data_IF_123381132537
#
_entry.id   IF_123381132537
#
_cell.length_a   1.000
_cell.length_b   1.000
_cell.length_c   1.000
_cell.angle_alpha   90.00
_cell.angle_beta   90.00
_cell.angle_gamma   90.00
#
_symmetry.space_group_name_H-M   'P 1'
#
loop_
_entity.id
_entity.type
_entity.pdbx_description
1 polymer ?
#
# COMPACT_ATOMS: atom_id res chain seq x y z
N UNK A 1 31.24 -30.16 9.77
CA UNK A 1 30.25 -31.23 10.20
C UNK A 1 29.17 -30.39 10.86
N UNK A 2 27.82 -31.45 10.92
CA UNK A 2 26.44 -30.92 10.55
C UNK A 2 26.31 -31.47 12.29
N UNK A 3 25.92 -30.16 12.74
CA UNK A 3 25.43 -30.23 14.31
C UNK A 3 23.65 -30.63 14.19
N UNK A 4 23.40 -31.54 14.80
CA UNK A 4 21.82 -31.94 15.05
C UNK A 4 20.91 -30.53 15.47
N UNK A 5 19.75 -30.78 14.99
CA UNK A 5 18.75 -29.45 15.13
C UNK A 5 18.15 -29.67 16.41
N UNK A 6 18.83 -29.20 17.20
CA UNK A 6 18.43 -28.81 18.55
C UNK A 6 17.02 -28.08 18.70
N UNK A 7 15.94 -28.65 19.18
CA UNK A 7 14.23 -28.26 19.36
C UNK A 7 14.69 -27.09 19.52
N UNK A 8 14.52 -26.03 18.34
CA UNK A 8 14.13 -24.57 19.27
C UNK A 8 12.50 -24.19 19.29
N UNK A 9 12.95 -23.97 20.73
CA UNK A 9 11.40 -23.43 21.26
C UNK A 9 11.22 -22.26 20.76
N UNK A 10 9.63 -21.98 20.22
CA UNK A 10 9.33 -20.66 20.49
C UNK A 10 8.20 -20.28 20.90
N UNK A 11 7.98 -19.17 21.75
CA UNK A 11 6.63 -19.32 22.41
C UNK A 11 6.13 -18.03 21.46
N UNK A 12 4.21 -17.99 21.66
CA UNK A 12 4.23 -17.31 21.21
C UNK A 12 3.93 -15.59 21.87
N UNK A 13 3.84 -14.68 21.41
CA UNK A 13 3.89 -13.52 21.63
C UNK A 13 3.00 -12.06 20.86
N UNK A 14 2.39 -11.84 21.52
CA UNK A 14 1.61 -10.41 20.94
C UNK A 14 2.44 -9.34 20.22
N UNK A 15 2.23 -9.19 18.74
CA UNK A 15 3.19 -8.30 18.06
C UNK A 15 3.38 -7.01 18.63
N UNK A 16 2.20 -6.48 19.59
CA UNK A 16 2.59 -5.36 20.82
C UNK A 16 3.78 -5.29 21.49
N UNK A 17 3.87 -6.66 21.81
CA UNK A 17 4.64 -6.54 23.26
C UNK A 17 6.04 -7.14 22.42
N UNK A 18 6.74 -6.95 21.34
CA UNK A 18 8.04 -6.93 20.94
C UNK A 18 8.95 -6.14 21.47
N UNK A 19 10.44 -6.62 21.64
CA UNK A 19 11.27 -5.70 22.22
C UNK A 19 12.50 -5.73 21.43
N UNK A 20 13.17 -5.04 21.47
CA UNK A 20 14.58 -5.15 20.90
C UNK A 20 15.38 -5.91 21.46
N UNK A 21 15.82 -7.01 20.50
CA UNK A 21 16.48 -8.58 20.92
C UNK A 21 15.81 -9.19 20.72
N UNK A 22 14.55 -9.42 20.88
CA UNK A 22 13.69 -10.65 20.48
C UNK A 22 14.19 -11.43 18.60
N UNK A 23 14.32 -12.45 18.76
CA UNK A 23 14.98 -13.26 17.67
C UNK A 23 13.24 -13.48 17.30
N UNK A 24 12.66 -12.70 16.14
CA UNK A 24 11.45 -14.11 14.71
C UNK A 24 11.57 -14.62 14.41
N UNK A 25 11.18 -15.18 14.54
CA UNK A 25 10.75 -16.51 13.18
C UNK A 25 10.09 -15.81 11.87
N UNK A 26 10.78 -15.34 11.05
CA UNK A 26 10.44 -14.38 9.70
C UNK A 26 8.85 -15.35 9.47
N UNK A 27 8.20 -14.74 8.55
CA UNK A 27 7.20 -15.31 7.75
C UNK A 27 7.42 -16.54 6.49
N UNK A 28 8.68 -16.55 6.48
CA UNK A 28 9.02 -17.96 6.10
C UNK A 28 9.37 -19.40 6.56
N UNK A 29 8.96 -18.81 7.58
CA UNK A 29 9.30 -19.87 8.72
C UNK A 29 10.11 -21.12 8.97
N UNK A 30 11.47 -20.19 8.00
CA UNK A 30 12.47 -20.94 8.20
C UNK A 30 13.85 -20.30 8.85
N UNK A 31 13.57 -18.96 8.55
CA UNK A 31 14.95 -18.14 8.98
C UNK A 31 14.38 -17.17 10.09
N UNK A 32 15.10 -16.72 11.51
CA UNK A 32 15.02 -15.94 12.24
C UNK A 32 15.87 -13.97 12.40
N UNK A 33 15.30 -14.07 12.79
CA UNK A 33 16.16 -12.51 12.88
C UNK A 33 16.30 -12.07 14.25
N UNK A 34 16.92 -11.03 14.21
CA UNK A 34 17.04 -10.21 15.90
C UNK A 34 16.56 -9.03 15.88
N UNK A 35 15.25 -8.37 16.60
CA UNK A 35 15.00 -7.29 16.43
C UNK A 35 16.00 -5.88 16.98
N UNK A 36 16.35 -5.30 15.53
CA UNK A 36 17.28 -3.99 16.63
C UNK A 36 16.48 -2.61 17.41
N UNK A 37 15.32 -2.79 16.77
CA UNK A 37 14.56 -1.20 16.96
C UNK A 37 12.65 -1.78 16.91
N UNK A 38 11.71 -1.70 17.46
CA UNK A 38 10.71 -1.86 17.28
C UNK A 38 9.53 -0.06 17.31
N UNK A 39 8.88 0.38 16.41
CA UNK A 39 8.40 1.56 16.70
C UNK A 39 6.77 0.86 16.11
N UNK A 40 5.86 1.63 16.73
CA UNK A 40 4.59 1.64 16.72
C UNK A 40 3.99 2.60 16.20
N UNK A 41 3.16 2.52 15.20
CA UNK A 41 2.25 3.18 14.54
C UNK A 41 0.83 3.21 15.02
N UNK A 42 0.24 4.27 15.14
CA UNK A 42 -1.51 4.13 16.16
C UNK A 42 -2.19 4.26 14.94
N UNK A 43 -3.60 4.14 14.59
CA UNK A 43 -4.47 4.73 13.67
C UNK A 43 -5.00 5.83 14.30
N UNK A 44 -6.05 6.19 13.58
CA UNK A 44 -6.76 7.69 13.62
C UNK A 44 -7.24 8.05 15.06
N UNK A 45 -7.60 6.92 16.04
CA UNK A 45 -8.12 7.11 17.28
C UNK A 45 -7.25 6.83 18.40
N UNK A 46 -5.59 6.51 18.01
CA UNK A 46 -4.90 6.60 18.75
C UNK A 46 -4.26 5.19 19.19
N UNK A 47 -5.10 4.32 18.72
CA UNK A 47 -4.58 2.85 19.17
C UNK A 47 -3.51 2.61 18.32
N UNK A 48 -3.05 1.45 18.58
CA UNK A 48 -2.04 0.42 17.86
C UNK A 48 -2.47 -0.61 16.88
N UNK A 49 -1.73 0.25 15.72
CA UNK A 49 -2.55 -0.37 14.48
C UNK A 49 -1.23 -1.52 13.99
N UNK A 50 -0.28 -0.68 13.72
CA UNK A 50 0.77 -1.50 13.27
C UNK A 50 2.29 -1.20 13.69
N UNK A 51 2.99 -2.48 14.19
CA UNK A 51 4.00 -2.92 14.75
C UNK A 51 5.35 -3.16 13.76
N UNK A 52 6.21 -2.19 13.81
CA UNK A 52 7.23 -1.72 13.05
C UNK A 52 8.75 -2.72 13.59
N UNK A 53 9.02 -4.09 12.85
CA UNK A 53 10.16 -4.45 14.08
C UNK A 53 11.13 -4.04 12.53
N UNK A 54 12.41 -3.21 12.94
CA UNK A 54 13.72 -3.06 12.37
C UNK A 54 14.23 -4.59 12.41
N UNK A 55 14.75 -5.40 12.13
CA UNK A 55 15.85 -6.65 12.06
C UNK A 55 17.31 -6.21 12.17
N UNK A 56 18.32 -7.11 12.33
CA UNK A 56 19.43 -6.67 12.14
C UNK A 56 19.76 -7.11 10.80
N UNK A 57 19.26 -7.35 9.69
CA UNK A 57 19.49 -7.31 8.57
C UNK A 57 19.12 -6.21 7.40
N UNK A 58 18.77 -4.79 8.26
CA UNK A 58 18.26 -3.93 7.91
C UNK A 58 16.87 -4.10 7.29
N UNK A 59 16.11 -5.08 7.26
CA UNK A 59 14.47 -5.36 6.48
C UNK A 59 14.18 -4.81 7.94
N UNK A 60 12.95 -3.92 7.69
CA UNK A 60 11.94 -3.70 8.42
C UNK A 60 10.03 -4.55 8.38
N UNK A 61 10.14 -5.65 9.08
CA UNK A 61 8.82 -6.11 9.36
C UNK A 61 7.43 -5.29 10.18
N UNK A 62 6.49 -5.24 9.18
CA UNK A 62 4.96 -4.62 9.61
C UNK A 62 4.29 -5.34 10.17
N UNK A 63 3.64 -5.63 11.51
CA UNK A 63 3.06 -6.24 11.74
C UNK A 63 1.44 -5.59 12.10
N UNK A 64 0.64 -6.43 12.11
CA UNK A 64 -0.74 -5.90 12.96
C UNK A 64 -0.49 -6.43 14.12
N UNK A 65 -0.85 -4.92 15.01
CA UNK A 65 -0.38 -4.71 16.72
C UNK A 65 -1.24 -5.88 17.22
N UNK A 66 -2.53 -6.38 17.17
CA UNK A 66 -3.04 -7.34 17.18
C UNK A 66 -2.66 -9.26 16.85
N UNK A 67 -1.83 -9.02 16.41
CA UNK A 67 -1.55 -10.20 15.85
C UNK A 67 -0.27 -11.31 16.94
N UNK A 68 -0.41 -12.17 16.49
CA UNK A 68 0.74 -13.08 17.08
C UNK A 68 2.25 -13.71 16.23
N UNK A 69 2.82 -13.49 17.31
CA UNK A 69 4.22 -13.72 15.88
C UNK A 69 4.92 -14.97 16.87
N UNK A 70 5.94 -15.93 16.52
CA UNK A 70 6.64 -16.69 16.70
C UNK A 70 8.16 -16.10 17.34
N UNK A 71 8.62 -16.25 18.56
CA UNK A 71 9.75 -15.74 19.18
C UNK A 71 10.79 -17.18 19.14
N UNK A 72 11.66 -16.59 19.21
CA UNK A 72 12.83 -17.95 19.71
C UNK A 72 12.93 -17.66 21.03
N UNK A 73 12.34 -18.52 22.26
CA UNK A 73 12.96 -18.67 23.89
C UNK A 73 14.70 -18.49 23.24
N UNK A 74 15.16 -17.55 24.54
CA UNK A 74 16.56 -17.90 24.70
C UNK A 74 16.36 -19.08 25.50
N UNK A 75 17.95 -20.19 25.07
CA UNK A 75 17.92 -21.13 25.74
C UNK A 75 18.35 -20.83 26.99
N UNK A 76 17.93 -20.78 28.24
CA UNK A 76 18.76 -21.16 29.38
C UNK A 76 20.31 -20.99 29.75
N UNK A 77 21.08 -20.41 29.72
CA UNK A 77 22.44 -20.24 30.01
C UNK A 77 22.39 -21.21 31.27
N UNK A 78 23.21 -22.19 31.30
CA UNK A 78 23.54 -23.22 32.35
C UNK A 78 24.04 -22.43 33.72
N UNK A 79 23.54 -22.57 34.75
CA UNK A 79 24.50 -21.60 36.10
C UNK A 79 25.78 -21.37 36.13
N UNK A 80 26.31 -20.38 35.55
CA UNK A 80 27.34 -19.70 35.90
C UNK A 80 27.16 -19.55 38.04
N UNK A 81 28.22 -20.14 38.52
CA UNK A 81 28.46 -20.43 39.97
C UNK A 81 28.37 -19.08 40.95
N UNK A 82 27.43 -19.05 41.85
CA UNK A 82 27.63 -18.03 42.80
C UNK A 82 28.73 -18.12 43.67
N UNK A 83 29.39 -16.89 43.73
CA UNK A 83 29.82 -17.22 45.57
C UNK A 83 28.91 -15.98 46.53
N UNK A 84 28.79 -16.55 47.75
CA UNK A 84 28.14 -16.22 48.62
C UNK A 84 29.14 -15.36 49.15
N UNK A 85 29.08 -14.57 50.01
CA UNK A 85 28.51 -14.42 51.56
C UNK A 85 28.54 -12.97 51.87
N UNK A 86 27.14 -12.54 52.69
CA UNK A 86 27.15 -11.31 53.19
C UNK A 86 25.93 -10.68 53.78
N UNK A 87 25.16 -11.82 54.94
CA UNK A 87 23.92 -11.93 56.10
C UNK A 87 24.48 -10.80 57.09
N UNK A 88 23.28 -9.90 57.49
CA UNK A 88 22.27 -10.19 57.99
C UNK A 88 21.44 -8.63 58.54
N UNK A 89 19.95 -8.91 59.53
CA UNK A 89 18.57 -9.49 59.74
C UNK A 89 18.06 -8.56 59.27
N UNK A 90 16.52 -8.82 59.02
CA UNK A 90 15.43 -9.37 60.05
C UNK A 90 14.87 -8.42 60.82
N UNK A 91 13.57 -8.30 60.48
CA UNK A 91 12.40 -8.55 61.18
C UNK A 91 11.22 -8.69 60.82
N UNK A 92 10.35 -10.13 61.79
CA UNK A 92 8.86 -10.12 61.44
C UNK A 92 8.04 -9.14 61.45
N UNK A 93 6.75 -9.46 61.15
CA UNK A 93 5.45 -9.50 61.91
C UNK A 93 4.38 -9.87 61.19
N UNK A 94 3.25 -11.09 61.69
CA UNK A 94 2.74 -11.71 61.29
C UNK A 94 0.99 -10.84 61.32
N UNK A 95 0.21 -11.81 60.66
CA UNK A 95 -1.00 -11.25 59.98
C UNK A 95 -2.08 -10.91 61.42
N UNK A 96 -3.27 -11.32 61.26
CA UNK A 96 -3.97 -12.03 60.82
C UNK A 96 -5.70 -11.62 60.64
N UNK A 97 -7.02 -12.17 59.07
CA UNK A 97 -8.06 -12.98 59.78
C UNK A 97 -9.28 -12.46 58.88
N UNK A 98 -10.06 -12.93 58.92
CA UNK A 98 -11.58 -12.68 58.50
C UNK A 98 -12.19 -12.48 57.52
N UNK A 99 -13.51 -12.53 56.71
CA UNK A 99 -14.37 -14.47 56.75
C UNK A 99 -14.92 -14.06 55.54
N UNK A 100 -15.30 -14.79 54.98
CA UNK A 100 -16.58 -14.87 54.04
C UNK A 100 -17.84 -15.00 54.56
N UNK A 101 -18.98 -14.86 54.03
CA UNK A 101 -19.55 -15.94 53.28
C UNK A 101 -20.55 -15.01 52.18
N UNK A 102 -21.18 -16.19 51.31
CA UNK A 102 -22.89 -16.74 50.67
C UNK A 102 -23.31 -15.50 50.03
N UNK A 103 -24.64 -15.38 49.09
CA UNK A 103 -25.06 -16.68 48.41
C UNK A 103 -25.73 -16.56 47.40
N UNK A 104 -25.59 -18.11 46.95
CA UNK A 104 -26.79 -18.20 45.61
C UNK A 104 -28.13 -17.30 45.30
N UNK A 105 -28.53 -17.68 43.71
CA UNK A 105 -28.22 -18.77 42.79
C UNK A 105 -29.24 -18.77 41.48
N UNK A 106 -29.87 -19.89 41.20
CA UNK A 106 -29.26 -20.42 39.95
C UNK A 106 -31.00 -19.83 39.22
N UNK A 107 -30.86 -20.32 37.60
CA UNK A 107 -31.88 -21.32 37.14
C UNK A 107 -33.31 -20.51 36.21
N UNK A 108 -33.43 -20.67 35.14
CA UNK A 108 -34.28 -21.65 34.27
C UNK A 108 -35.35 -20.46 33.64
N UNK A 109 -35.07 -20.07 31.93
CA UNK A 109 -35.85 -20.57 30.83
C UNK A 109 -37.28 -20.14 30.51
N UNK A 110 -37.65 -19.89 29.18
CA UNK A 110 -38.36 -19.99 28.20
C UNK A 110 -39.68 -19.34 28.48
N UNK A 111 -40.46 -19.40 26.77
CA UNK A 111 -42.01 -18.97 26.45
C UNK A 111 -42.02 -18.02 25.95
N UNK A 112 -42.18 -17.90 24.28
CA UNK A 112 -43.61 -17.75 23.96
C UNK A 112 -43.84 -16.53 22.90
N UNK A 113 -43.90 -16.18 22.27
CA UNK A 113 -44.33 -15.44 20.56
C UNK A 113 -45.92 -16.00 20.86
N UNK A 114 -46.63 -14.88 20.35
CA UNK A 114 -47.58 -14.70 19.21
C UNK A 114 -47.87 -13.50 19.01
N UNK A 115 -48.19 -13.04 17.53
CA UNK A 115 -49.37 -13.17 16.39
C UNK A 115 -50.17 -12.67 15.77
N UNK A 116 -50.10 -12.01 14.42
CA UNK A 116 -51.06 -11.71 13.82
C UNK A 116 -52.63 -10.73 13.84
N UNK A 117 -52.98 -10.21 12.94
CA UNK A 117 -54.48 -10.41 12.70
C UNK A 117 -54.43 -9.52 10.98
N UNK A 118 -55.34 -9.86 10.36
CA UNK A 118 -55.96 -9.71 9.51
C UNK A 118 -57.17 -9.57 9.21
N UNK A 119 -57.57 -9.09 8.61
CA UNK A 119 -58.96 -8.48 8.22
C UNK A 119 -59.35 -8.53 6.73
N UNK A 120 -60.32 -9.08 6.36
CA UNK A 120 -60.98 -9.64 4.97
C UNK A 120 -62.23 -8.69 4.61
N UNK A 121 -62.16 -8.55 3.12
CA UNK A 121 -63.33 -8.66 2.65
C UNK A 121 -63.36 -8.46 1.25
N UNK A 122 -64.30 -9.48 0.36
CA UNK A 122 -64.87 -9.65 -0.98
C UNK A 122 -66.21 -9.75 -0.48
N UNK A 123 -67.32 -9.43 -1.72
CA UNK A 123 -67.21 -10.22 -3.21
C UNK A 123 -67.54 -9.86 -4.38
N UNK A 124 -66.83 -11.03 -5.15
CA UNK A 124 -67.73 -11.14 -7.14
C UNK A 124 -68.47 -10.39 -8.27
N UNK A 125 -67.79 -10.52 -8.92
CA UNK A 125 -68.85 -10.63 -10.42
C UNK A 125 -67.82 -10.27 -11.58
N UNK A 126 -68.25 -11.48 -12.40
CA UNK A 126 -68.17 -11.96 -13.54
C UNK A 126 -67.06 -11.05 -14.87
N UNK A 127 -66.38 -11.54 -15.89
CA UNK A 127 -66.50 -11.29 -17.01
C UNK A 127 -64.61 -11.17 -17.30
N UNK A 128 -64.56 -12.12 -17.74
CA UNK A 128 -63.12 -12.30 -19.22
C UNK A 128 -63.39 -11.69 -20.51
N UNK A 129 -62.43 -11.36 -21.02
CA UNK A 129 -61.20 -11.28 -21.36
C UNK A 129 -60.32 -10.31 -22.44
N UNK A 130 -59.02 -9.88 -22.01
CA UNK A 130 -58.74 -9.16 -23.17
C UNK A 130 -57.02 -9.57 -22.67
N UNK A 131 -56.34 -9.29 -23.99
CA UNK A 131 -54.79 -9.97 -23.31
C UNK A 131 -54.20 -8.29 -23.80
N UNK A 132 -53.15 -8.05 -22.98
CA UNK A 132 -52.37 -6.75 -22.25
C UNK A 132 -51.43 -6.72 -23.87
N UNK A 133 -51.03 -6.34 -24.84
CA UNK A 133 -50.20 -5.95 -26.04
C UNK A 133 -48.45 -5.50 -25.13
N UNK A 134 -47.90 -6.25 -24.66
CA UNK A 134 -46.30 -6.72 -24.71
C UNK A 134 -45.68 -5.04 -25.04
N UNK A 135 -45.57 -4.00 -24.21
CA UNK A 135 -45.16 -2.73 -24.58
C UNK A 135 -43.89 -3.11 -24.45
N UNK A 136 -42.69 -3.40 -25.52
CA UNK A 136 -41.55 -3.38 -25.15
C UNK A 136 -40.82 -1.87 -25.22
N UNK A 137 -40.32 -1.79 -23.46
CA UNK A 137 -39.79 -0.31 -23.63
C UNK A 137 -38.58 0.30 -24.48
N UNK A 138 -38.18 1.35 -24.62
CA UNK A 138 -36.99 0.96 -25.95
C UNK A 138 -36.01 0.85 -25.13
N UNK A 139 -34.89 0.04 -25.40
CA UNK A 139 -33.85 -0.28 -25.27
C UNK A 139 -32.89 1.24 -24.45
N UNK A 140 -32.56 1.00 -23.48
CA UNK A 140 -31.65 2.13 -22.46
C UNK A 140 -30.69 2.90 -23.77
N UNK A 141 -30.31 4.04 -23.66
CA UNK A 141 -29.37 4.76 -24.55
C UNK A 141 -28.41 4.25 -23.91
N UNK A 142 -27.20 3.06 -24.59
CA UNK A 142 -26.09 2.97 -24.04
C UNK A 142 -25.26 4.51 -23.10
N UNK A 143 -24.68 4.35 -22.54
CA UNK A 143 -23.94 5.35 -21.25
C UNK A 143 -23.22 6.33 -22.36
N UNK A 144 -22.67 7.46 -22.44
CA UNK A 144 -22.21 7.67 -23.66
C UNK A 144 -20.96 7.01 -23.03
N UNK A 145 -19.91 7.01 -24.33
CA UNK A 145 -18.85 6.38 -24.86
C UNK A 145 -17.82 7.22 -23.62
N UNK A 146 -16.81 6.11 -23.27
CA UNK A 146 -15.71 6.63 -22.01
C UNK A 146 -15.18 8.08 -22.15
N UNK A 147 -15.03 8.56 -21.17
CA UNK A 147 -13.99 9.51 -20.93
C UNK A 147 -12.69 8.86 -20.46
N UNK A 148 -12.36 7.52 -21.61
CA UNK A 148 -11.00 6.89 -21.58
C UNK A 148 -10.19 7.05 -22.80
N UNK A 149 -9.06 6.11 -23.09
CA UNK A 149 -7.94 6.23 -24.14
C UNK A 149 -9.00 5.57 -25.43
N UNK A 150 -9.03 6.69 -26.37
CA UNK A 150 -9.12 5.86 -27.87
C UNK A 150 -8.44 4.65 -27.94
N UNK A 151 -8.91 4.06 -29.01
CA UNK A 151 -7.87 2.97 -29.85
C UNK A 151 -6.97 3.27 -30.48
N UNK A 152 -6.81 4.43 -31.08
CA UNK A 152 -5.72 4.90 -31.26
C UNK A 152 -4.26 5.83 -30.51
N UNK A 153 -4.76 6.38 -28.73
CA UNK A 153 -4.25 6.29 -27.93
C UNK A 153 -3.45 4.89 -27.50
N UNK A 154 -4.02 4.28 -27.72
CA UNK A 154 -3.47 2.85 -27.36
C UNK A 154 -2.29 2.03 -27.83
N UNK A 155 -2.86 2.34 -29.05
CA UNK A 155 -1.77 1.82 -30.10
C UNK A 155 -0.27 2.66 -30.43
N UNK A 156 -0.28 3.84 -29.80
CA UNK A 156 0.99 4.79 -29.08
C UNK A 156 1.76 4.11 -27.72
N UNK A 157 1.09 3.03 -27.18
CA UNK A 157 1.61 2.04 -25.84
C UNK A 157 2.31 1.18 -26.86
N UNK A 158 3.17 0.43 -26.47
CA UNK A 158 4.05 -1.00 -27.00
C UNK A 158 3.24 -1.77 -26.22
N UNK A 159 2.86 -2.70 -27.42
CA UNK A 159 2.38 -3.96 -26.04
C UNK A 159 3.33 -4.71 -25.43
N UNK A 160 2.69 -5.24 -24.63
CA UNK A 160 4.23 -6.28 -23.62
C UNK A 160 4.73 -7.22 -24.67
N UNK A 161 5.95 -7.59 -25.02
CA UNK A 161 6.83 -8.82 -25.69
C UNK A 161 6.76 -9.84 -24.30
N UNK A 162 5.54 -10.23 -24.59
CA UNK A 162 4.86 -11.95 -24.14
C UNK A 162 3.73 -10.91 -22.99
N UNK A 163 4.12 -12.37 -22.16
CA UNK A 163 3.21 -12.16 -20.83
C UNK A 163 3.53 -10.99 -19.57
N UNK A 164 2.79 -10.19 -18.97
CA UNK A 164 3.33 -9.35 -18.29
C UNK A 164 4.52 -9.85 -16.89
N UNK A 165 4.14 -11.33 -16.94
CA UNK A 165 5.66 -11.62 -16.04
C UNK A 165 6.56 -12.06 -16.64
N UNK A 166 6.14 -11.96 -17.76
CA UNK A 166 8.05 -12.26 -18.60
C UNK A 166 8.47 -10.64 -18.89
N UNK A 167 7.67 -10.08 -18.64
CA UNK A 167 8.47 -8.73 -18.97
C UNK A 167 8.90 -8.28 -17.38
N UNK A 168 8.61 -8.38 -16.44
CA UNK A 168 8.90 -8.33 -14.87
C UNK A 168 10.84 -9.14 -14.57
N UNK A 169 10.14 -10.84 -15.49
CA UNK A 169 11.30 -11.43 -15.61
C UNK A 169 12.73 -11.16 -16.27
N UNK A 170 12.22 -10.47 -17.11
CA UNK A 170 13.46 -10.06 -18.26
C UNK A 170 14.10 -8.75 -17.36
N UNK A 171 13.37 -7.74 -16.86
CA UNK A 171 13.88 -7.17 -15.78
C UNK A 171 14.55 -7.55 -14.53
N UNK A 172 14.30 -8.56 -13.97
CA UNK A 172 15.08 -9.22 -13.08
C UNK A 172 15.94 -9.87 -13.50
N UNK A 173 16.15 -10.23 -14.56
CA UNK A 173 17.25 -10.63 -15.38
C UNK A 173 18.09 -9.72 -15.64
N UNK A 174 17.93 -8.41 -16.39
CA UNK A 174 18.93 -7.61 -16.20
C UNK A 174 19.70 -7.08 -15.20
N UNK A 175 18.84 -7.16 -14.20
CA UNK A 175 19.52 -6.84 -12.59
C UNK A 175 19.35 -7.71 -11.96
N UNK A 176 20.25 -8.77 -12.14
CA UNK A 176 20.61 -9.95 -10.83
C UNK A 176 21.11 -10.10 -9.92
N UNK A 177 21.66 -8.63 -9.08
CA UNK A 177 22.16 -8.01 -8.07
C UNK A 177 21.61 -7.10 -7.54
N UNK A 178 20.21 -6.67 -8.17
CA UNK A 178 19.14 -5.44 -7.53
C UNK A 178 18.19 -6.01 -6.32
N UNK A 179 18.63 -6.44 -5.50
CA UNK A 179 17.47 -6.88 -4.24
C UNK A 179 16.52 -6.25 -4.12
N UNK A 180 16.03 -5.27 -4.46
CA UNK A 180 15.13 -4.50 -4.68
C UNK A 180 13.88 -4.93 -5.54
N UNK A 181 14.67 -5.06 -6.65
CA UNK A 181 14.13 -5.34 -8.39
C UNK A 181 13.51 -7.12 -7.93
N UNK A 182 14.79 -7.96 -7.39
CA UNK A 182 14.26 -9.38 -6.97
C UNK A 182 13.11 -9.52 -5.89
N UNK A 183 13.31 -9.16 -5.29
CA UNK A 183 11.77 -8.93 -4.23
C UNK A 183 10.83 -8.53 -4.76
N UNK A 184 10.84 -7.58 -5.85
CA UNK A 184 9.22 -7.33 -6.33
C UNK A 184 9.28 -7.99 -7.73
N UNK A 185 9.88 -8.49 -8.20
CA UNK A 185 9.80 -9.37 -9.73
C UNK A 185 9.19 -10.73 -8.74
N UNK A 186 9.82 -11.34 -7.71
CA UNK A 186 9.37 -12.20 -6.84
C UNK A 186 7.98 -12.17 -6.58
N UNK A 187 7.11 -11.68 -6.09
CA UNK A 187 6.08 -11.11 -5.89
C UNK A 187 5.01 -11.25 -7.29
N UNK A 188 5.71 -10.58 -8.24
CA UNK A 188 4.74 -10.39 -9.46
C UNK A 188 5.16 -11.12 -10.42
N UNK A 189 5.81 -11.79 -10.59
CA UNK A 189 5.71 -13.55 -11.12
C UNK A 189 5.06 -14.44 -11.01
N UNK A 190 4.30 -14.96 -9.85
CA UNK A 190 3.56 -15.21 -9.15
C UNK A 190 2.32 -15.28 -9.85
N UNK A 191 1.74 -14.07 -10.38
CA UNK A 191 0.94 -13.80 -11.30
C UNK A 191 0.07 -12.03 -11.03
N UNK A 192 0.35 -11.74 -12.00
CA UNK A 192 -0.32 -9.82 -11.97
C UNK A 192 -1.99 -9.84 -12.27
N UNK A 193 -2.64 -9.25 -11.31
CA UNK A 193 -3.43 -8.77 -11.06
C UNK A 193 -3.98 -7.81 -10.70
N UNK A 194 -4.23 -6.88 -11.97
CA UNK A 194 -4.61 -5.62 -12.56
C UNK A 194 -5.63 -4.81 -11.74
N UNK A 195 -6.48 -5.81 -10.58
CA UNK A 195 -7.37 -5.71 -9.97
C UNK A 195 -6.75 -5.78 -8.59
N UNK A 196 -6.17 -5.98 -8.22
CA UNK A 196 -5.52 -6.09 -6.92
C UNK A 196 -4.47 -4.63 -6.69
N UNK A 197 -5.02 -3.27 -5.65
CA UNK A 197 -3.91 -2.23 -5.42
C UNK A 197 -2.29 -2.97 -4.53
N UNK A 198 -2.41 -3.56 -4.38
CA UNK A 198 -0.80 -4.40 -3.94
C UNK A 198 -0.30 -4.92 -4.89
N UNK A 199 -0.50 -5.29 -6.24
CA UNK A 199 -0.33 -5.61 -7.08
C UNK A 199 0.20 -4.40 -8.04
N UNK A 200 -0.43 -3.29 -8.43
CA UNK A 200 -0.48 -2.09 -9.13
C UNK A 200 0.79 -1.52 -8.18
N UNK A 201 0.82 -1.58 -7.03
CA UNK A 201 1.56 -0.58 -6.64
C UNK A 201 3.00 -1.49 -6.61
N UNK A 202 3.12 -2.48 -6.14
CA UNK A 202 4.59 -3.76 -6.65
C UNK A 202 4.92 -3.32 -8.46
N UNK A 203 4.11 -3.11 -9.08
CA UNK A 203 5.13 -2.80 -10.52
C UNK A 203 4.85 -1.63 -10.69
N UNK A 204 4.16 -0.60 -9.99
CA UNK A 204 4.43 0.88 -9.83
C UNK A 204 5.95 1.39 -9.10
N UNK A 205 6.33 0.38 -8.24
CA UNK A 205 7.77 0.94 -7.12
C UNK A 205 8.64 -0.43 -8.15
N UNK A 206 8.60 -0.96 -8.44
CA UNK A 206 9.32 -1.78 -9.61
C UNK A 206 9.81 -0.90 -10.94
N UNK A 207 9.21 -0.39 -11.40
CA UNK A 207 8.95 1.00 -12.48
C UNK A 207 10.37 1.58 -11.92
N UNK A 208 9.81 2.74 -10.49
CA UNK A 208 10.65 3.63 -10.07
C UNK A 208 12.03 3.16 -9.31
N UNK A 209 12.00 1.74 -9.21
CA UNK A 209 13.48 1.40 -8.64
C UNK A 209 14.06 1.38 -9.88
N UNK A 210 14.09 0.34 -11.16
CA UNK A 210 14.70 0.72 -12.54
C UNK A 210 15.00 1.54 -12.42
N UNK A 211 13.72 2.66 -13.07
CA UNK A 211 14.33 4.13 -14.01
C UNK A 211 15.05 4.53 -12.34
N UNK A 212 14.81 5.37 -11.20
CA UNK A 212 15.66 6.12 -10.04
C UNK A 212 16.84 5.58 -9.98
N UNK A 213 16.75 4.38 -9.58
CA UNK A 213 18.08 3.56 -8.72
C UNK A 213 18.90 3.03 -9.85
N UNK A 214 18.58 2.35 -10.87
CA UNK A 214 19.47 2.01 -11.79
C UNK A 214 19.46 2.35 -12.91
N UNK A 215 18.95 3.50 -12.93
CA UNK A 215 18.95 4.21 -14.23
C UNK A 215 18.89 3.62 -15.71
N UNK A 216 17.74 2.46 -15.23
CA UNK A 216 17.27 1.64 -16.90
C UNK A 216 15.64 2.32 -16.87
N UNK A 217 16.09 2.79 -18.16
CA UNK A 217 14.76 3.80 -18.57
C UNK A 217 13.82 2.78 -18.92
N UNK A 218 14.57 1.60 -19.93
CA UNK A 218 13.85 0.82 -20.78
C UNK A 218 13.20 -0.36 -20.20
N UNK A 219 13.70 -0.75 -19.04
CA UNK A 219 12.83 -1.63 -18.50
C UNK A 219 11.67 -1.28 -17.83
N UNK A 220 11.94 0.09 -16.96
CA UNK A 220 11.43 1.09 -16.38
C UNK A 220 9.72 1.01 -17.35
N UNK A 221 10.40 1.23 -18.44
CA UNK A 221 8.72 1.87 -19.25
C UNK A 221 8.39 0.81 -19.65
N UNK A 222 8.86 -0.41 -19.81
CA UNK A 222 8.24 -1.65 -20.32
C UNK A 222 7.23 -2.32 -19.11
N UNK A 223 7.65 -2.39 -17.85
CA UNK A 223 7.08 -2.43 -16.71
C UNK A 223 5.90 -1.75 -16.32
N UNK A 224 6.22 -0.32 -16.50
CA UNK A 224 5.06 0.56 -16.81
C UNK A 224 4.09 0.90 -17.52
N UNK A 225 4.26 0.01 -18.67
CA UNK A 225 3.28 0.26 -20.02
C UNK A 225 2.42 -1.06 -19.54
N UNK A 226 2.85 -1.72 -18.10
CA UNK A 226 1.90 -2.56 -17.98
C UNK A 226 0.27 -2.60 -16.79
N UNK A 227 0.61 -0.92 -16.26
CA UNK A 227 0.01 -0.44 -15.76
C UNK A 227 -0.61 0.62 -16.82
N UNK A 228 -0.14 1.37 -17.46
CA UNK A 228 -0.46 2.63 -18.20
C UNK A 228 -1.62 2.31 -19.43
N UNK A 229 -1.77 0.97 -19.23
CA UNK A 229 -3.06 1.01 -20.46
C UNK A 229 -4.57 0.38 -19.68
N UNK A 230 -4.04 0.37 -17.95
CA UNK A 230 -5.40 0.95 -17.68
C UNK A 230 -6.28 1.61 -17.48
N UNK A 231 -7.67 1.68 -17.88
CA UNK A 231 -8.45 2.41 -17.54
C UNK A 231 -8.68 3.30 -16.03
N UNK A 232 -9.59 4.44 -15.51
CA UNK A 232 -9.67 4.91 -13.90
C UNK A 232 -10.86 3.99 -14.00
N UNK A 233 -10.79 3.38 -13.15
CA UNK A 233 -12.07 2.39 -12.63
C UNK A 233 -13.05 3.32 -11.64
N UNK A 234 -12.59 4.28 -11.04
CA UNK A 234 -13.69 5.01 -10.07
C UNK A 234 -12.78 4.81 -8.82
N UNK A 235 -12.15 4.24 -8.43
CA UNK A 235 -11.39 3.89 -7.80
C UNK A 235 -9.83 4.65 -6.86
N UNK A 236 -9.84 5.96 -6.30
CA UNK A 236 -8.68 6.26 -6.35
C UNK A 236 -7.62 6.05 -5.72
N UNK A 237 -7.90 5.14 -4.76
CA UNK A 237 -6.75 4.46 -4.03
C UNK A 237 -5.69 3.03 -5.35
N UNK A 238 -6.32 2.65 -6.06
CA UNK A 238 -5.79 2.38 -6.99
C UNK A 238 -5.25 2.46 -8.18
N UNK A 239 -6.13 3.53 -8.25
CA UNK A 239 -5.55 4.89 -9.59
C UNK A 239 -4.27 5.29 -8.81
N UNK A 240 -4.19 5.62 -7.44
CA UNK A 240 -2.91 6.41 -7.15
C UNK A 240 -0.97 5.68 -8.18
N UNK A 241 -1.12 4.28 -7.90
CA UNK A 241 -0.05 3.20 -9.08
C UNK A 241 -0.17 4.01 -9.74
N UNK A 242 -1.24 3.46 -10.53
CA UNK A 242 -1.65 3.97 -11.81
C UNK A 242 -1.11 5.29 -12.23
N UNK A 243 -1.38 6.40 -11.85
CA UNK A 243 -1.21 7.57 -11.58
C UNK A 243 0.22 8.23 -11.85
N UNK A 244 1.29 7.14 -10.23
CA UNK A 244 2.81 7.46 -10.37
C UNK A 244 2.97 6.64 -11.40
N UNK A 245 3.21 5.85 -11.87
CA UNK A 245 3.24 5.50 -13.38
C UNK A 245 3.25 5.94 -14.58
N UNK A 246 2.02 6.25 -14.75
CA UNK A 246 1.92 7.51 -15.81
C UNK A 246 2.78 8.65 -15.45
N UNK A 247 2.98 9.34 -14.89
CA UNK A 247 3.68 10.49 -14.86
C UNK A 247 5.16 10.31 -14.83
N UNK A 248 5.65 8.88 -14.03
CA UNK A 248 7.45 8.51 -14.54
C UNK A 248 7.51 8.12 -16.16
N UNK A 249 6.24 7.67 -16.67
CA UNK A 249 6.42 7.10 -18.24
C UNK A 249 6.21 8.45 -19.22
N UNK A 250 5.40 9.21 -18.37
CA UNK A 250 5.52 10.41 -19.31
C UNK A 250 6.88 11.27 -19.50
N UNK A 251 7.86 11.06 -18.32
CA UNK A 251 8.93 12.11 -18.27
C UNK A 251 10.09 10.91 -18.85
N UNK A 252 9.89 9.78 -18.57
CA UNK A 252 10.66 8.85 -19.17
C UNK A 252 10.53 8.89 -20.99
N UNK A 253 9.42 9.48 -22.08
CA UNK A 253 9.24 9.40 -22.83
C UNK A 253 9.88 11.02 -23.46
N UNK A 254 9.30 11.87 -22.52
CA UNK A 254 10.41 13.12 -22.99
C UNK A 254 11.57 13.40 -22.74
N UNK A 255 12.11 12.47 -22.03
CA UNK A 255 13.86 12.38 -21.77
C UNK A 255 14.49 11.57 -23.55
N UNK A 256 13.68 10.78 -23.74
CA UNK A 256 13.79 10.19 -25.49
C UNK A 256 13.06 10.22 -26.22
N UNK A 257 12.59 11.67 -26.10
CA UNK A 257 12.04 12.41 -27.56
C UNK A 257 10.90 11.73 -28.28
N UNK A 258 10.19 11.02 -26.98
CA UNK A 258 8.58 10.13 -27.59
C UNK A 258 7.05 11.09 -27.46
N UNK A 259 7.51 12.83 -27.65
CA UNK A 259 6.65 13.36 -27.21
C UNK A 259 5.09 12.97 -27.48
N UNK A 260 4.59 12.14 -28.80
CA UNK A 260 3.72 11.95 -29.06
C UNK A 260 2.51 10.95 -28.03
N UNK A 261 3.85 9.60 -27.52
CA UNK A 261 3.66 8.91 -26.13
C UNK A 261 3.56 9.32 -25.09
N UNK A 262 4.79 10.44 -24.92
CA UNK A 262 4.14 11.17 -23.91
C UNK A 262 2.99 12.08 -23.05
N UNK A 263 2.57 12.64 -24.31
CA UNK A 263 1.27 12.99 -24.53
C UNK A 263 -0.25 12.23 -24.69
N UNK A 264 0.11 11.02 -24.68
CA UNK A 264 -0.60 10.00 -24.43
C UNK A 264 -0.69 9.64 -22.97
N UNK A 265 0.05 8.93 -22.32
CA UNK A 265 0.23 9.07 -20.83
C UNK A 265 -0.27 10.48 -19.68
N UNK A 266 0.53 11.50 -20.23
CA UNK A 266 -0.42 12.86 -19.50
C UNK A 266 -1.72 13.30 -19.87
N UNK A 267 -2.28 12.62 -20.70
CA UNK A 267 -3.60 12.39 -21.53
C UNK A 267 -4.56 11.28 -20.54
N UNK A 268 -4.00 10.31 -20.32
CA UNK A 268 -4.50 9.30 -19.87
C UNK A 268 -4.49 9.56 -18.13
N UNK A 269 -3.26 10.39 -17.61
CA UNK A 269 -3.10 10.89 -16.14
C UNK A 269 -4.48 11.58 -15.80
N UNK A 270 -5.02 11.99 -16.85
CA UNK A 270 -6.04 13.48 -16.22
C UNK A 270 -7.74 13.07 -16.72
N UNK A 271 -7.60 11.32 -17.12
CA UNK A 271 -8.70 10.87 -17.25
C UNK A 271 -9.73 10.81 -16.04
N UNK A 272 -9.27 11.02 -14.60
CA UNK A 272 -10.33 11.30 -13.80
C UNK A 272 -10.73 12.38 -13.90
N UNK A 273 -10.42 13.24 -14.01
CA UNK A 273 -10.77 14.89 -14.35
C UNK A 273 -11.90 15.36 -14.79
N UNK A 274 -11.70 14.13 -16.11
CA UNK A 274 -13.04 14.87 -17.02
C UNK A 274 -14.05 13.71 -17.05
N UNK A 275 -14.52 13.26 -16.24
CA UNK A 275 -15.60 11.82 -15.42
C UNK A 275 -16.35 13.07 -14.87
N UNK A 276 -16.50 14.46 -14.47
CA UNK A 276 -17.49 14.85 -14.09
C UNK A 276 -18.01 15.77 -14.83
N UNK A 277 -19.78 15.20 -15.56
CA UNK A 277 -20.22 15.68 -16.77
C UNK A 277 -21.34 17.28 -16.28
N UNK A 278 -21.03 17.41 -14.82
CA UNK A 278 -22.07 18.79 -14.71
C UNK A 278 -20.74 19.68 -15.05
N UNK A 279 -21.09 20.66 -16.06
CA UNK A 279 -20.28 21.73 -16.25
C UNK A 279 -19.45 22.99 -15.10
N UNK A 280 -20.68 23.16 -13.74
CA UNK A 280 -20.14 23.59 -12.81
C UNK A 280 -19.64 22.97 -11.90
N UNK A 281 -19.92 21.99 -11.84
CA UNK A 281 -18.85 21.26 -10.74
C UNK A 281 -17.48 20.71 -11.57
N UNK A 282 -17.46 20.47 -12.80
CA UNK A 282 -16.59 20.37 -13.55
C UNK A 282 -15.25 21.50 -13.28
N UNK A 283 -16.14 22.90 -13.36
CA UNK A 283 -15.38 23.79 -13.58
C UNK A 283 -14.27 24.23 -11.37
N UNK A 284 -15.54 23.70 -11.02
CA UNK A 284 -15.48 23.79 -9.67
C UNK A 284 -13.96 23.23 -9.60
N UNK A 285 -14.01 21.59 -9.51
CA UNK A 285 -13.03 20.54 -9.74
C UNK A 285 -11.66 21.20 -10.14
N UNK A 286 -11.74 21.66 -11.56
CA UNK A 286 -10.48 22.37 -12.03
C UNK A 286 -10.03 23.21 -11.23
N UNK A 287 -10.71 24.27 -10.96
CA UNK A 287 -10.11 25.42 -9.94
C UNK A 287 -10.02 24.55 -8.64
N UNK A 288 -9.85 23.39 -7.94
CA UNK A 288 -9.55 22.99 -6.72
C UNK A 288 -8.01 22.18 -7.33
N UNK A 289 -8.33 21.21 -8.34
CA UNK A 289 -6.86 20.82 -8.75
C UNK A 289 -5.56 21.80 -8.83
N UNK A 290 -6.27 22.96 -9.72
CA UNK A 290 -5.07 23.81 -9.94
C UNK A 290 -4.51 24.36 -8.34
N UNK A 291 -5.33 24.68 -8.08
CA UNK A 291 -5.08 25.26 -6.32
C UNK A 291 -3.91 24.26 -5.60
N UNK A 292 -4.15 22.85 -5.67
CA UNK A 292 -3.49 21.73 -5.34
C UNK A 292 -1.91 21.93 -5.97
N UNK A 293 -1.94 21.67 -7.56
CA UNK A 293 -0.97 22.04 -8.13
C UNK A 293 0.05 23.10 -8.05
N UNK A 294 -0.73 24.37 -7.50
CA UNK A 294 -0.18 25.59 -7.32
C UNK A 294 0.54 25.32 -6.13
N UNK A 295 0.33 24.81 -4.71
CA UNK A 295 0.61 24.75 -3.64
C UNK A 295 1.37 23.04 -3.51
N UNK A 296 1.97 22.54 -4.36
CA UNK A 296 2.38 20.98 -3.54
C UNK A 296 3.03 21.00 -2.58
N UNK A 297 2.98 19.88 -1.79
CA UNK A 297 3.73 19.57 -1.15
C UNK A 297 5.39 18.75 -1.01
N UNK A 298 6.01 19.79 -1.59
CA UNK A 298 7.48 19.32 -1.48
C UNK A 298 8.03 18.95 -0.42
N UNK A 299 7.68 18.95 0.58
CA UNK A 299 8.60 18.03 1.72
C UNK A 299 9.72 18.34 2.44
N UNK A 300 9.63 20.21 2.18
CA UNK A 300 10.95 20.55 2.25
C UNK A 300 11.38 20.72 3.96
N UNK A 301 10.36 20.49 4.65
CA UNK A 301 11.00 20.47 6.23
C UNK A 301 11.07 19.17 6.72
N UNK A 302 10.43 18.14 6.09
CA UNK A 302 10.74 16.65 6.31
C UNK A 302 12.36 16.58 5.48
N UNK A 303 12.81 16.62 4.60
CA UNK A 303 14.14 17.02 4.15
C UNK A 303 14.85 17.47 4.64
N UNK A 304 15.10 18.77 5.08
CA UNK A 304 15.91 19.43 6.40
C UNK A 304 16.08 18.73 7.65
N UNK A 305 14.61 18.15 7.91
CA UNK A 305 14.58 18.00 8.84
C UNK A 305 15.62 15.69 9.48
N UNK A 306 15.47 15.79 8.01
CA UNK A 306 16.38 14.57 7.87
C UNK A 306 17.73 14.71 8.14
N UNK A 307 18.07 16.15 7.50
CA UNK A 307 19.60 16.72 7.51
C UNK A 307 19.75 17.09 8.47
N UNK A 308 19.18 17.56 9.31
CA UNK A 308 19.55 17.93 10.27
C UNK A 308 19.72 17.23 11.63
N UNK A 309 19.53 15.89 11.30
CA UNK A 309 19.39 14.95 12.34
C UNK A 309 20.18 13.79 11.91
N UNK A 310 21.11 14.49 10.39
CA UNK A 310 22.07 13.23 10.16
C UNK A 310 21.77 11.96 9.11
N UNK A 311 20.34 11.79 8.81
CA UNK A 311 19.44 10.48 8.82
C UNK A 311 19.36 10.47 7.12
N UNK A 312 20.28 9.97 5.95
CA UNK A 312 20.39 9.77 4.72
C UNK A 312 19.71 8.92 4.33
N UNK A 313 18.98 7.94 5.42
CA UNK A 313 17.43 7.21 4.74
C UNK A 313 16.90 7.98 4.59
N UNK A 314 16.41 8.24 5.48
CA UNK A 314 15.31 9.36 6.01
C UNK A 314 15.12 10.08 5.01
N UNK A 315 16.34 11.29 4.73
CA UNK A 315 16.59 11.60 3.71
C UNK A 315 16.26 11.53 2.25
N UNK A 316 16.63 10.37 1.94
CA UNK A 316 16.58 9.55 0.57
C UNK A 316 14.39 9.47 0.65
N UNK A 317 14.21 8.44 1.46
CA UNK A 317 12.57 8.54 0.96
C UNK A 317 12.08 9.28 0.80
N UNK A 318 12.63 11.06 1.31
CA UNK A 318 11.47 12.37 1.28
C UNK A 318 12.07 12.50 -0.15
N UNK A 319 12.81 12.49 -0.21
CA UNK A 319 13.22 13.07 -1.46
C UNK A 319 12.65 12.57 -2.91
N UNK A 320 12.76 10.75 -2.34
CA UNK A 320 12.10 10.24 -3.39
C UNK A 320 10.33 10.53 -3.27
N UNK A 321 9.55 10.90 -2.69
CA UNK A 321 7.96 11.13 -2.44
C UNK A 321 8.16 13.17 -2.91
N UNK A 322 9.28 13.90 -2.77
CA UNK A 322 9.36 15.03 -3.74
C UNK A 322 9.56 14.81 -4.93
N UNK A 323 10.44 13.82 -5.62
CA UNK A 323 10.60 13.54 -6.60
C UNK A 323 9.43 12.96 -7.69
N UNK A 324 8.16 11.47 -6.76
CA UNK A 324 6.82 11.74 -7.33
C UNK A 324 5.95 12.93 -7.72
N UNK A 325 6.46 13.72 -6.79
CA UNK A 325 5.06 15.13 -6.50
C UNK A 325 5.44 15.74 -7.74
N UNK A 326 6.77 16.06 -8.23
CA UNK A 326 7.81 16.61 -9.26
C UNK A 326 7.30 16.22 -10.46
N UNK A 327 7.37 14.85 -10.54
CA UNK A 327 6.73 14.20 -12.16
C UNK A 327 5.38 14.35 -12.26
N UNK A 328 4.90 14.06 -11.10
CA UNK A 328 3.21 14.60 -11.26
C UNK A 328 3.06 15.84 -11.50
N UNK A 329 3.15 16.71 -11.09
CA UNK A 329 3.17 18.01 -11.39
C UNK A 329 3.34 18.72 -12.84
N UNK A 330 4.28 18.19 -13.05
CA UNK A 330 4.88 17.93 -14.90
C UNK A 330 4.15 17.71 -15.74
N UNK A 331 3.17 16.19 -14.94
CA UNK A 331 2.17 15.43 -16.29
C UNK A 331 1.06 16.09 -16.25
N UNK A 332 0.88 16.47 -15.20
CA UNK A 332 -1.26 17.04 -14.96
C UNK A 332 -0.64 18.70 -15.92
N UNK A 333 0.64 19.00 -16.13
CA UNK A 333 0.65 20.26 -17.14
C UNK A 333 1.24 21.14 -16.50
N UNK A 334 1.70 20.90 -15.20
CA UNK A 334 2.29 21.61 -14.29
C UNK A 334 1.93 23.12 -13.59
N UNK A 335 2.19 23.30 -12.11
CA UNK A 335 1.93 24.35 -11.75
C UNK A 335 2.17 25.83 -12.46
N UNK A 336 1.32 27.03 -12.16
CA UNK A 336 1.19 27.91 -12.48
C UNK A 336 1.96 28.90 -11.51
N UNK A 337 2.61 28.68 -10.39
CA UNK A 337 3.94 29.02 -10.18
C UNK A 337 5.04 28.43 -10.08
N UNK A 338 5.52 27.18 -11.05
CA UNK A 338 6.70 26.53 -11.00
C UNK A 338 6.48 26.68 -12.63
N UNK A 339 6.92 26.74 -13.49
CA UNK A 339 7.22 26.68 -15.22
C UNK A 339 7.74 25.04 -15.38
N UNK A 340 7.44 25.11 -16.39
CA UNK A 340 7.98 23.67 -17.44
C UNK A 340 9.99 23.40 -16.49
N UNK A 341 10.45 24.77 -17.46
CA UNK A 341 12.10 24.59 -17.22
C UNK A 341 12.16 24.26 -15.61
N UNK A 342 11.63 25.18 -15.12
CA UNK A 342 12.26 24.75 -13.26
C UNK A 342 11.37 23.29 -12.62
N UNK A 343 11.08 23.02 -13.58
CA UNK A 343 10.65 21.70 -13.27
C UNK A 343 11.12 20.75 -13.27
N UNK A 344 11.65 20.63 -14.90
CA UNK A 344 12.65 19.87 -15.20
C UNK A 344 13.74 19.77 -14.40
N UNK A 345 14.49 21.07 -14.06
CA UNK A 345 15.45 21.32 -13.39
C UNK A 345 15.45 20.83 -11.60
N UNK A 346 14.25 20.59 -11.80
CA UNK A 346 13.94 20.24 -10.39
C UNK A 346 14.22 18.37 -10.00
N UNK A 347 13.53 18.09 -11.15
CA UNK A 347 13.38 16.67 -10.71
C UNK A 347 15.07 16.23 -11.29
N UNK A 348 15.55 16.97 -12.22
CA UNK A 348 16.72 15.90 -12.36
C UNK A 348 17.81 16.33 -11.29
N UNK A 349 17.69 17.73 -10.37
CA UNK A 349 18.19 17.58 -9.25
C UNK A 349 18.11 16.57 -7.94
N UNK A 350 16.37 15.91 -8.05
CA UNK A 350 15.87 15.18 -7.11
C UNK A 350 16.36 14.15 -7.51
N UNK A 351 16.87 13.68 -8.82
CA UNK A 351 17.30 11.95 -9.70
C UNK A 351 18.77 12.15 -9.20
N UNK A 352 19.44 13.19 -9.36
CA UNK A 352 20.88 13.56 -9.03
C UNK A 352 20.80 12.78 -7.41
N UNK A 353 20.23 13.63 -6.66
CA UNK A 353 20.47 13.51 -4.91
C UNK A 353 19.88 12.28 -4.59
N UNK A 354 18.87 11.56 -5.26
CA UNK A 354 18.61 9.81 -4.98
C UNK A 354 19.32 8.86 -5.50
N UNK A 355 20.11 9.37 -6.03
CA UNK A 355 21.03 8.27 -7.29
C UNK A 355 22.47 8.09 -6.60
N UNK A 356 22.85 9.44 -5.81
CA UNK A 356 24.39 9.72 -5.18
C UNK A 356 24.19 8.80 -4.25
#
# INVERSE_FOLDING_TARGET
MTHPTASLNYSERQAGSLRTGDLLLLPDAERTAEIVRVDVDNDDFGSPAIVRATLTGGGVLRIAAGSVVLVLDPVPDSPEASPADGAIPAADAAGPGADSPADSGDDSADGGAPGLQLVEHLPDGDGAPAAPGVVVPPRPVAPPVASGPSEADLALIPAADGTPESVVEAAAEAHPDALGVLLLSDRLTKGINTKSGSCLKDLSDLAHELFVVLKDAENALAVADLLNVLPFDGNPGRWASVEASLALASYICRQRGEEERAEVYEKFLRAPDEMETDPFKARINAKVRQRSLNEPNLYDKEIFRAIDNSNPDAEREWRLLRLEALLFLRAHGGSQTIGAPELERRIGNELESVRG
#
